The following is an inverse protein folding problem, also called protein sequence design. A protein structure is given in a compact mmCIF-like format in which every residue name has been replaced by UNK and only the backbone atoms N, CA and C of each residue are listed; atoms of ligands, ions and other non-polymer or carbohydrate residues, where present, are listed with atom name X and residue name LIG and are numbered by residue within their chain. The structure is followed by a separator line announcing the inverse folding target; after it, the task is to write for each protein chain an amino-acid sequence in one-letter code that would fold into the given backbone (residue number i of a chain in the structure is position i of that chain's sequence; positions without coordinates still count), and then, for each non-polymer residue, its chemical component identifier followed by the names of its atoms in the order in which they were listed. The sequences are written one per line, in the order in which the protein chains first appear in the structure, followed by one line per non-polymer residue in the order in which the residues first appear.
data_IF_149062116227
#
_entry.id   IF_149062116227
#
_cell.length_a   1.000
_cell.length_b   1.000
_cell.length_c   1.000
_cell.angle_alpha   90.00
_cell.angle_beta   90.00
_cell.angle_gamma   90.00
#
_symmetry.space_group_name_H-M   'P 1'
#
loop_
_entity.id
_entity.type
_entity.pdbx_description
1 polymer ?
#
# COMPACT_ATOMS: atom_id res chain seq x y z
N UNK A 1 9.29 -6.57 -15.57
CA UNK A 1 8.87 -7.37 -15.56
C UNK A 1 7.27 -8.07 -15.23
N UNK A 2 6.95 -9.07 -15.45
CA UNK A 2 5.71 -9.13 -15.52
C UNK A 2 5.01 -10.06 -14.34
N UNK A 3 4.15 -9.80 -13.75
CA UNK A 3 3.56 -9.85 -12.49
C UNK A 3 2.38 -11.52 -12.95
N UNK A 4 2.61 -12.85 -12.53
CA UNK A 4 1.43 -13.58 -12.97
C UNK A 4 0.30 -13.76 -12.33
N UNK A 5 -0.60 -13.53 -12.46
CA UNK A 5 -1.66 -13.12 -12.61
C UNK A 5 -2.78 -14.38 -12.00
N UNK A 6 -3.14 -14.09 -11.01
CA UNK A 6 -3.78 -15.17 -10.03
C UNK A 6 -5.17 -15.82 -10.53
N UNK A 7 -5.86 -16.87 -10.26
CA UNK A 7 -7.07 -17.16 -10.16
C UNK A 7 -8.09 -16.06 -9.47
N UNK A 8 -9.31 -15.64 -10.08
CA UNK A 8 -9.94 -15.22 -9.18
C UNK A 8 -11.01 -15.34 -7.38
N UNK A 9 -10.27 -16.74 -8.07
CA UNK A 9 -10.90 -17.86 -6.70
C UNK A 9 -9.93 -18.23 -5.95
N UNK A 10 -8.35 -17.85 -6.25
CA UNK A 10 -7.15 -18.27 -5.89
C UNK A 10 -7.12 -17.63 -4.26
N UNK A 11 -7.09 -18.67 -3.25
CA UNK A 11 -7.17 -18.35 -1.64
C UNK A 11 -6.29 -17.60 -1.54
N UNK A 12 -4.84 -17.27 -2.00
CA UNK A 12 -3.66 -16.43 -1.92
C UNK A 12 -4.21 -14.73 -1.87
N UNK A 13 -4.79 -15.10 -2.27
CA UNK A 13 -5.84 -13.50 -3.05
C UNK A 13 -6.25 -12.81 -1.59
N UNK A 14 -6.47 -13.41 -0.33
CA UNK A 14 -6.79 -13.11 0.81
C UNK A 14 -5.82 -13.06 1.36
N UNK A 15 -4.60 -12.96 1.19
CA UNK A 15 -3.21 -12.15 1.80
C UNK A 15 -3.03 -11.04 2.05
N UNK A 16 -3.45 -10.71 0.64
CA UNK A 16 -3.41 -9.09 0.23
C UNK A 16 -3.68 -8.35 0.95
N UNK A 17 -3.02 -7.61 1.77
CA UNK A 17 -3.90 -6.71 2.78
C UNK A 17 -4.18 -5.44 1.72
N UNK A 18 -3.48 -5.20 0.27
CA UNK A 18 -3.32 -3.85 -0.15
C UNK A 18 -4.49 -4.25 -1.08
N UNK A 19 -5.37 -5.50 -1.42
CA UNK A 19 -6.26 -5.39 -2.56
C UNK A 19 -7.24 -5.83 -1.46
N UNK A 20 -7.14 -6.47 -0.36
CA UNK A 20 -8.77 -6.32 0.59
C UNK A 20 -8.96 -5.07 0.99
N UNK A 21 -8.08 -3.55 1.13
CA UNK A 21 -8.20 -2.07 1.18
C UNK A 21 -8.79 -1.82 0.12
N UNK A 22 -7.90 -1.60 -0.88
CA UNK A 22 -8.58 -1.29 -2.28
C UNK A 22 -10.24 -1.58 -2.32
N UNK A 23 -10.79 -2.65 -2.26
CA UNK A 23 -11.96 -3.10 -2.83
C UNK A 23 -13.11 -2.68 -1.51
N UNK A 24 -12.43 -2.36 -0.42
CA UNK A 24 -13.04 -1.82 0.45
C UNK A 24 -13.29 -0.47 0.44
N UNK A 25 -12.15 0.30 -0.03
CA UNK A 25 -12.06 1.76 -0.18
C UNK A 25 -13.13 2.16 -1.57
N UNK A 26 -13.22 1.42 -2.38
CA UNK A 26 -14.27 1.44 -3.78
C UNK A 26 -15.48 0.73 -3.79
N UNK A 27 -15.81 -0.19 -2.54
CA UNK A 27 -17.50 -0.46 -2.10
C UNK A 27 -18.02 0.88 -1.44
N UNK A 28 -17.02 1.58 -0.12
CA UNK A 28 -17.51 2.66 0.15
C UNK A 28 -17.43 3.96 -0.37
N UNK A 29 -16.75 4.04 -1.24
CA UNK A 29 -16.60 5.43 -2.29
C UNK A 29 -17.96 5.26 -2.73
N UNK A 30 -18.37 4.00 -3.58
CA UNK A 30 -19.68 3.56 -4.09
C UNK A 30 -21.43 3.83 -3.00
N UNK A 31 -21.27 3.22 -2.14
CA UNK A 31 -21.95 3.66 -1.32
C UNK A 31 -22.30 5.11 -0.88
N UNK A 32 -21.03 6.06 -0.84
CA UNK A 32 -21.28 6.96 -0.36
C UNK A 32 -21.29 8.12 -1.32
N UNK A 33 -21.19 7.90 -2.93
CA UNK A 33 -21.14 8.78 -3.81
C UNK A 33 -19.41 9.58 -3.90
N UNK A 34 -18.68 8.82 -3.67
CA UNK A 34 -17.39 9.25 -3.25
C UNK A 34 -16.57 9.47 -1.74
N UNK A 35 -15.22 9.29 -1.99
CA UNK A 35 -14.41 9.49 -0.49
C UNK A 35 -14.57 11.02 -0.39
N UNK A 36 -15.10 11.39 0.95
CA UNK A 36 -14.77 12.67 1.10
C UNK A 36 -13.35 13.47 1.19
N UNK A 37 -12.87 14.80 0.79
CA UNK A 37 -11.55 15.17 0.86
C UNK A 37 -11.41 16.12 1.43
N UNK A 38 -10.52 16.77 2.83
CA UNK A 38 -10.09 18.27 3.44
C UNK A 38 -9.99 18.77 1.81
N UNK A 39 -9.35 20.46 2.02
CA UNK A 39 -9.22 21.20 1.65
C UNK A 39 -7.97 21.06 0.58
N UNK A 40 -7.16 20.69 1.57
CA UNK A 40 -5.59 19.85 1.15
C UNK A 40 -5.62 18.93 0.09
N UNK A 41 -7.00 18.31 -0.08
CA UNK A 41 -7.38 17.42 -1.20
C UNK A 41 -6.75 15.95 -0.39
N UNK A 42 -6.40 15.99 1.33
CA UNK A 42 -6.43 14.63 1.92
C UNK A 42 -7.92 13.71 1.96
N UNK A 43 -7.64 12.85 1.75
CA UNK A 43 -8.94 11.75 2.69
C UNK A 43 -9.28 12.44 4.02
N UNK A 44 -10.35 12.75 4.53
CA UNK A 44 -11.68 13.56 4.95
C UNK A 44 -11.02 12.41 6.76
N UNK A 45 -11.23 13.24 7.85
CA UNK A 45 -11.49 12.27 9.02
C UNK A 45 -12.19 11.36 9.00
N UNK A 46 -13.60 11.51 8.31
CA UNK A 46 -14.68 10.16 8.33
C UNK A 46 -13.73 9.06 7.31
N UNK A 47 -13.43 9.41 6.57
CA UNK A 47 -12.70 7.82 5.58
C UNK A 47 -11.82 7.62 6.32
N UNK A 48 -10.74 8.48 6.91
CA UNK A 48 -9.55 8.25 8.00
C UNK A 48 -9.76 7.19 8.98
N UNK A 49 -10.93 7.42 10.05
CA UNK A 49 -10.81 6.47 11.13
C UNK A 49 -11.73 5.12 10.39
N UNK A 50 -12.81 5.46 9.09
CA UNK A 50 -13.04 4.39 9.14
C UNK A 50 -12.14 3.22 8.54
N UNK A 51 -11.09 3.49 7.76
CA UNK A 51 -10.16 2.76 7.16
C UNK A 51 -9.44 2.39 8.48
N UNK A 52 -8.81 2.76 9.34
CA UNK A 52 -8.48 2.19 10.43
C UNK A 52 -9.49 1.37 11.48
N UNK A 53 -10.28 1.21 11.47
CA UNK A 53 -11.26 0.17 11.79
C UNK A 53 -11.82 -1.00 10.55
N UNK A 54 -11.28 -0.23 9.63
CA UNK A 54 -11.99 -1.51 8.91
C UNK A 54 -10.77 -2.16 7.72
N UNK A 55 -9.50 -1.66 7.30
CA UNK A 55 -8.63 -2.18 7.05
C UNK A 55 -7.88 -3.03 7.74
N UNK A 56 -7.08 -4.04 6.97
CA UNK A 56 -6.59 -5.39 8.18
C UNK A 56 -5.37 -5.15 8.05
N UNK A 57 -4.93 -3.67 8.47
CA UNK A 57 -3.28 -3.39 8.99
C UNK A 57 -2.91 -3.47 10.04
N UNK A 58 -2.63 -4.43 11.04
CA UNK A 58 -2.24 -4.71 12.51
C UNK A 58 -1.46 -2.98 13.27
N UNK A 59 -0.49 -2.84 12.40
CA UNK A 59 -0.13 -1.78 13.19
C UNK A 59 -0.67 0.07 12.59
N UNK A 60 -1.77 0.05 12.22
CA UNK A 60 -2.50 1.28 12.03
C UNK A 60 -3.90 0.50 11.74
N UNK A 61 -4.35 -0.42 13.01
CA UNK A 61 -5.26 0.06 13.59
C UNK A 61 -6.50 0.99 14.43
N UNK A 62 -7.81 1.48 14.26
CA UNK A 62 -8.04 2.32 15.27
C UNK A 62 -7.82 2.21 16.56
N UNK A 63 -7.70 1.20 17.04
CA UNK A 63 -7.35 1.06 18.64
C UNK A 63 -5.96 1.33 19.08
N UNK A 64 -4.42 0.96 17.99
CA UNK A 64 -3.57 1.47 18.37
C UNK A 64 -3.36 3.12 18.35
N UNK A 65 -3.82 3.43 17.19
CA UNK A 65 -4.02 4.93 16.20
C UNK A 65 -4.35 5.71 17.47
N UNK A 66 -5.54 5.55 18.03
CA UNK A 66 -6.33 6.19 19.08
C UNK A 66 -6.27 6.34 20.36
N UNK A 67 -4.92 5.13 20.64
CA UNK A 67 -4.06 5.37 22.25
C UNK A 67 -3.22 6.50 22.18
N UNK A 68 -3.05 7.23 21.09
CA UNK A 68 -1.79 8.28 20.71
C UNK A 68 -2.41 9.57 20.29
N UNK A 69 -3.39 9.51 19.32
CA UNK A 69 -4.39 10.53 18.34
C UNK A 69 -5.64 10.77 18.95
N UNK A 70 -5.89 11.98 19.57
CA UNK A 70 -7.49 11.65 19.33
C UNK A 70 -8.43 12.29 18.15
N UNK A 71 -7.50 12.37 17.23
CA UNK A 71 -8.83 12.25 15.59
C UNK A 71 -7.09 11.91 14.75
N UNK A 72 -8.33 10.73 13.95
CA UNK A 72 -7.56 9.97 12.57
C UNK A 72 -7.66 11.38 11.32
N UNK A 73 -6.61 11.90 10.82
CA UNK A 73 -6.24 12.46 9.76
C UNK A 73 -5.74 11.46 8.81
N UNK A 74 -5.96 11.66 7.55
CA UNK A 74 -5.23 10.43 6.54
C UNK A 74 -3.37 10.12 6.93
N UNK A 75 -2.86 10.97 7.25
CA UNK A 75 -1.39 10.93 7.62
C UNK A 75 -1.10 9.89 8.55
N UNK A 76 -1.84 10.12 9.38
CA UNK A 76 -1.68 8.85 10.41
C UNK A 76 -2.02 7.23 10.23
N UNK A 77 -2.90 7.34 8.94
CA UNK A 77 -3.56 6.20 8.70
C UNK A 77 -2.90 5.58 7.67
N UNK A 78 -1.39 5.32 7.18
CA UNK A 78 -0.52 5.56 6.21
C UNK A 78 -1.13 4.29 5.23
N UNK A 79 -1.87 3.23 5.58
CA UNK A 79 -2.29 2.07 4.29
C UNK A 79 -3.05 3.11 3.40
N UNK A 80 -4.07 4.16 4.30
CA UNK A 80 -4.99 4.89 3.43
C UNK A 80 -4.79 5.65 2.29
N UNK A 81 -3.34 6.63 2.93
CA UNK A 81 -2.70 7.79 2.56
C UNK A 81 -1.52 6.48 1.07
N UNK A 82 -1.06 5.63 1.51
CA UNK A 82 -0.48 4.86 0.52
C UNK A 82 -1.40 4.64 -0.80
N UNK A 83 -2.63 4.23 -0.24
CA UNK A 83 -3.55 3.47 -1.45
C UNK A 83 -4.15 5.13 -1.80
N UNK A 84 -4.25 6.34 -1.56
CA UNK A 84 -4.48 7.24 -2.06
C UNK A 84 -3.77 7.83 -3.18
N UNK A 85 -2.51 7.62 -2.96
CA UNK A 85 -1.48 7.70 -3.64
C UNK A 85 -1.08 6.51 -5.35
N UNK A 86 -1.26 5.65 -4.42
CA UNK A 86 -1.34 4.61 -5.72
C UNK A 86 -2.02 4.65 -6.51
N UNK A 87 -3.50 4.74 -6.08
CA UNK A 87 -4.41 5.32 -6.95
C UNK A 87 -4.58 6.50 -8.08
N UNK A 88 -3.76 6.86 -7.52
CA UNK A 88 -3.33 8.39 -8.40
C UNK A 88 -2.27 8.45 -9.26
N UNK A 89 -1.27 7.37 -8.83
CA UNK A 89 -0.03 7.01 -9.89
C UNK A 89 -1.14 6.16 -10.67
N UNK A 90 -1.69 5.57 -10.80
CA UNK A 90 -2.26 4.19 -11.82
C UNK A 90 -3.35 4.90 -12.61
N UNK A 91 -3.88 5.91 -12.00
CA UNK A 91 -5.09 6.77 -12.59
C UNK A 91 -6.26 5.82 -12.21
N UNK A 92 -6.26 5.52 -11.33
CA UNK A 92 -7.39 4.90 -11.16
C UNK A 92 -8.48 5.48 -9.92
N UNK A 93 -8.45 6.76 -10.16
CA UNK A 93 -9.12 7.76 -9.33
C UNK A 93 -8.56 8.97 -9.22
N UNK A 94 -9.47 9.86 -9.05
CA UNK A 94 -9.25 11.64 -9.31
C UNK A 94 -10.01 12.01 -8.16
N UNK A 95 -9.58 13.13 -7.81
CA UNK A 95 -10.51 14.59 -6.93
C UNK A 95 -11.51 15.19 -7.94
N UNK A 96 -12.35 15.34 -7.34
CA UNK A 96 -13.98 15.74 -8.11
C UNK A 96 -14.41 16.10 -7.09
N UNK A 97 -14.56 17.79 -7.57
CA UNK A 97 -15.49 19.05 -6.28
C UNK A 97 -15.73 18.23 -4.77
N UNK A 98 -14.31 18.32 -4.13
CA UNK A 98 -14.57 18.08 -2.74
C UNK A 98 -14.53 16.39 -2.07
N UNK A 99 -14.29 15.81 -3.58
CA UNK A 99 -14.07 14.06 -3.49
C UNK A 99 -13.40 13.37 -3.85
N UNK A 100 -13.02 12.52 -3.55
CA UNK A 100 -12.48 11.32 -4.33
C UNK A 100 -13.23 10.48 -4.94
N UNK A 101 -12.94 10.07 -6.15
CA UNK A 101 -13.98 9.36 -7.19
C UNK A 101 -12.99 7.79 -7.74
N UNK A 102 -12.88 7.08 -7.19
CA UNK A 102 -12.99 5.89 -8.15
C UNK A 102 -13.27 5.83 -10.03
N UNK A 103 -12.45 5.68 -10.88
CA UNK A 103 -12.38 5.54 -12.13
C UNK A 103 -13.40 4.17 -12.33
N UNK A 104 -14.30 4.33 -13.40
CA UNK A 104 -14.76 2.59 -13.87
C UNK A 104 -13.84 1.40 -14.20
N UNK A 105 -12.57 1.93 -15.05
CA UNK A 105 -11.57 0.99 -14.64
C UNK A 105 -11.31 0.14 -13.12
N UNK A 106 -11.40 1.43 -12.28
CA UNK A 106 -11.29 0.28 -10.79
C UNK A 106 -12.35 0.33 -10.49
N UNK A 107 -13.60 0.47 -10.77
CA UNK A 107 -14.76 -0.03 -10.21
C UNK A 107 -14.87 -1.56 -10.75
N UNK A 108 -14.17 -1.50 -12.55
CA UNK A 108 -14.53 -2.77 -13.09
C UNK A 108 -13.01 -3.97 -13.01
N UNK A 109 -11.99 -3.47 -12.10
CA UNK A 109 -11.00 -3.77 -11.42
C UNK A 109 -11.39 -4.91 -10.10
N UNK A 110 -12.22 -4.45 -9.82
CA UNK A 110 -12.81 -4.91 -8.01
C UNK A 110 -13.24 -5.91 -8.47
N UNK A 111 -14.21 -6.55 -9.86
CA UNK A 111 -14.60 -7.73 -9.79
C UNK A 111 -14.07 -8.56 -10.56
N UNK A 112 -12.64 -8.16 -10.46
CA UNK A 112 -11.47 -9.12 -11.34
C UNK A 112 -10.54 -9.33 -10.36
N UNK A 113 -10.63 -10.14 -8.97
CA UNK A 113 -9.53 -9.72 -7.98
C UNK A 113 -8.12 -9.87 -8.29
N UNK A 114 -8.05 -11.45 -9.35
CA UNK A 114 -6.83 -11.90 -9.75
C UNK A 114 -6.13 -10.92 -10.43
N UNK A 115 -6.80 -10.45 -11.44
CA UNK A 115 -6.09 -9.05 -12.53
C UNK A 115 -6.08 -7.66 -11.68
N UNK A 116 -6.94 -6.96 -10.89
CA UNK A 116 -6.29 -6.20 -9.62
C UNK A 116 -5.56 -6.47 -8.64
N UNK A 117 -5.76 -7.48 -8.53
CA UNK A 117 -3.76 -7.99 -7.24
C UNK A 117 -2.73 -7.79 -8.18
N UNK A 118 -2.88 -8.27 -9.68
CA UNK A 118 -1.42 -8.41 -10.06
C UNK A 118 -0.95 -6.61 -10.89
N UNK A 119 -2.17 -6.01 -10.76
CA UNK A 119 -1.84 -4.72 -10.94
C UNK A 119 -1.69 -4.21 -9.97
N UNK A 120 -2.12 -4.15 -8.94
CA UNK A 120 -1.73 -3.33 -7.38
C UNK A 120 0.05 -3.74 -6.98
N UNK A 121 -0.16 -4.92 -7.43
CA UNK A 121 1.35 -5.79 -7.64
C UNK A 121 2.74 -4.77 -8.14
N UNK A 122 2.50 -4.50 -10.15
CA UNK A 122 3.10 -3.67 -10.79
C UNK A 122 3.32 -2.47 -10.44
N UNK A 123 1.96 -1.68 -10.28
CA UNK A 123 1.75 -0.46 -9.50
C UNK A 123 2.44 0.22 -8.28
N UNK A 124 2.51 -1.03 -7.61
CA UNK A 124 3.48 -0.57 -6.20
C UNK A 124 4.55 -0.84 -6.27
N UNK A 125 5.25 -1.84 -6.32
CA UNK A 125 6.75 -2.33 -6.51
C UNK A 125 7.34 -1.48 -7.74
N UNK A 126 7.08 -0.98 -9.30
CA UNK A 126 8.15 -1.36 -9.85
C UNK A 126 7.47 0.70 -10.45
N UNK A 127 5.89 1.16 -9.78
CA UNK A 127 5.78 2.80 -10.77
C UNK A 127 5.59 3.60 -9.52
N UNK A 128 5.03 2.92 -8.33
CA UNK A 128 5.29 3.88 -7.06
C UNK A 128 6.37 4.31 -6.78
N UNK A 129 6.38 5.58 -6.36
CA UNK A 129 7.70 6.70 -5.93
C UNK A 129 7.50 6.08 -3.80
N UNK A 130 8.11 5.34 -3.58
CA UNK A 130 8.49 4.86 -2.11
C UNK A 130 9.41 5.76 -1.74
N UNK A 131 9.88 7.01 -2.00
CA UNK A 131 10.22 7.74 -1.45
C UNK A 131 9.48 8.91 -1.33
N UNK A 132 8.17 9.04 -2.40
CA UNK A 132 7.08 10.34 -1.61
C UNK A 132 6.54 10.22 -0.43
N UNK A 133 7.11 9.56 0.63
CA UNK A 133 6.53 10.12 2.38
C UNK A 133 7.66 10.43 2.76
N UNK A 134 9.05 10.16 2.54
CA UNK A 134 10.55 10.26 3.42
C UNK A 134 10.46 11.52 3.08
N UNK A 135 11.19 11.90 4.20
CA UNK A 135 11.53 13.54 4.61
C UNK A 135 13.16 13.83 3.93
N UNK A 136 13.84 12.55 3.76
CA UNK A 136 15.26 12.61 3.10
C UNK A 136 14.76 11.41 2.04
N UNK A 137 14.61 11.82 0.56
CA UNK A 137 14.41 10.59 0.13
C UNK A 137 16.05 9.75 -0.60
N UNK A 138 15.77 8.75 -0.22
CA UNK A 138 17.03 8.08 -0.34
C UNK A 138 16.05 6.31 -1.52
N UNK A 139 17.17 6.17 -2.23
CA UNK A 139 16.71 5.31 -3.65
C UNK A 139 18.09 4.36 -3.28
N UNK A 140 17.71 3.49 -2.54
CA UNK A 140 18.68 2.08 -2.77
C UNK A 140 19.15 1.98 -3.97
N UNK A 141 20.68 1.96 -4.26
CA UNK A 141 21.10 1.60 -5.63
C UNK A 141 20.39 -0.23 -6.28
N UNK A 142 20.13 -0.02 -7.30
CA UNK A 142 19.92 -1.03 -8.04
C UNK A 142 18.74 -0.63 -8.69
N UNK A 143 17.72 -2.00 -8.63
CA UNK A 143 16.40 -2.26 -9.30
C UNK A 143 15.89 -3.87 -8.94
N UNK A 144 14.42 -3.57 -8.98
CA UNK A 144 13.83 -4.47 -8.32
C UNK A 144 13.79 -5.89 -8.83
N UNK A 145 14.40 -5.85 -10.54
CA UNK A 145 14.97 -7.16 -11.07
C UNK A 145 16.06 -8.25 -10.17
N UNK A 146 17.37 -7.27 -10.01
CA UNK A 146 18.41 -8.05 -8.78
C UNK A 146 17.80 -8.15 -7.87
N UNK A 147 16.96 -7.34 -6.90
CA UNK A 147 16.59 -7.41 -5.89
C UNK A 147 15.60 -8.43 -5.40
N UNK A 148 14.52 -8.78 -6.22
CA UNK A 148 13.75 -10.07 -6.24
C UNK A 148 14.48 -11.56 -6.69
N UNK A 149 15.73 -11.36 -7.61
CA UNK A 149 16.42 -12.87 -8.30
C UNK A 149 17.10 -12.98 -7.02
N UNK A 150 18.06 -11.47 -5.90
CA UNK A 150 18.96 -11.91 -5.10
C UNK A 150 18.03 -12.97 -3.91
N UNK A 151 16.87 -12.12 -3.49
CA UNK A 151 15.63 -12.30 -2.28
C UNK A 151 15.61 -13.71 -2.51
N UNK A 152 15.32 -14.05 -3.96
CA UNK A 152 14.58 -15.82 -4.39
C UNK A 152 15.39 -16.35 -3.95
N UNK A 153 16.68 -16.53 -4.35
CA UNK A 153 18.08 -17.43 -4.18
C UNK A 153 18.04 -17.08 -2.52
N UNK A 154 18.56 -16.19 -1.79
CA UNK A 154 19.58 -16.04 -0.50
C UNK A 154 18.24 -16.23 0.42
N UNK A 155 17.24 -15.88 0.86
CA UNK A 155 15.68 -15.83 1.38
C UNK A 155 15.55 -17.05 1.61
N UNK A 156 15.80 -18.16 0.54
CA UNK A 156 14.85 -19.34 0.22
C UNK A 156 14.98 -20.27 1.68
N UNK A 157 15.88 -20.39 2.49
CA UNK A 157 15.75 -21.26 3.27
C UNK A 157 15.83 -20.14 5.30
N UNK A 158 15.48 -18.81 4.74
CA UNK A 158 15.13 -17.51 5.33
C UNK A 158 16.74 -17.02 5.55
N UNK A 159 16.65 -16.00 5.66
CA UNK A 159 17.69 -14.36 6.00
C UNK A 159 17.22 -13.65 6.65
N UNK A 160 18.05 -13.31 7.40
CA UNK A 160 18.03 -11.86 8.55
C UNK A 160 18.26 -10.84 7.20
N UNK A 161 17.27 -9.66 7.65
CA UNK A 161 17.36 -8.43 7.18
C UNK A 161 19.33 -7.78 7.02
N UNK A 162 19.91 -8.31 8.47
CA UNK A 162 21.48 -7.97 8.04
C UNK A 162 22.27 -8.34 7.18
N UNK A 163 22.21 -9.21 7.02
CA UNK A 163 22.91 -10.36 6.03
C UNK A 163 22.24 -10.43 4.85
N UNK A 164 21.00 -9.65 4.25
CA UNK A 164 20.64 -9.63 3.19
C UNK A 164 21.15 -7.80 3.00
N UNK A 165 21.68 -7.07 3.42
CA UNK A 165 21.94 -5.86 3.44
C UNK A 165 23.39 -5.79 3.31
N UNK A 166 24.29 -6.98 3.43
CA UNK A 166 25.26 -7.39 3.20
C UNK A 166 25.87 -7.61 1.98
N UNK A 167 24.76 -8.92 1.34
CA UNK A 167 24.67 -9.35 -0.02
C UNK A 167 24.41 -8.32 -0.94
N UNK A 168 23.62 -7.75 -0.68
CA UNK A 168 23.44 -6.12 -1.51
C UNK A 168 24.14 -5.22 -1.84
N UNK A 169 24.65 -4.91 -0.50
CA UNK A 169 25.84 -4.00 -0.48
C UNK A 169 26.66 -3.67 0.24
N UNK A 170 27.24 -4.63 0.61
CA UNK A 170 28.33 -4.84 1.46
C UNK A 170 28.30 -4.25 2.44
N UNK A 171 27.13 -3.30 3.40
CA UNK A 171 26.98 -2.86 4.14
C UNK A 171 26.77 -3.96 5.79
N UNK A 172 27.95 -4.26 6.80
CA UNK A 172 27.73 -4.38 8.08
C UNK A 172 26.92 -4.27 8.95
N UNK A 173 25.57 -4.51 9.29
CA UNK A 173 24.92 -3.94 10.51
C UNK A 173 25.57 -4.84 11.42
N UNK A 174 26.34 -3.66 12.79
CA UNK A 174 26.75 -3.70 13.71
C UNK A 174 25.16 -4.30 14.34
N UNK A 175 24.80 -5.38 15.23
CA UNK A 175 23.98 -5.37 15.54
C UNK A 175 23.63 -4.41 16.47
N UNK A 176 22.37 -3.91 16.22
CA UNK A 176 21.47 -3.32 17.01
C UNK A 176 21.61 -3.95 18.31
N UNK A 177 22.86 -3.58 19.47
CA UNK A 177 22.56 -4.22 21.05
C UNK A 177 21.43 -3.54 21.80
N UNK A 178 20.52 -4.76 22.33
CA UNK A 178 19.33 -4.68 23.06
C UNK A 178 19.37 -3.43 23.89
N UNK A 179 18.58 -2.16 23.28
CA UNK A 179 17.91 -1.08 23.88
C UNK A 179 16.93 -1.12 24.11
#
# INVERSE_FOLDING_TARGET
MDIRTLDDLDPLLSNSKLLDAVQKAVCFSQKNGGIGLTKSKAFNRKFATWAAENFNWPEYSAEKLLRIQKVLNEEDVIPALVLHELMISMKLGRHVKGKWRFSSKAEALVETPGALQAALTKGFLFDFDHTRLQRFPFVAPGNWDIWLNVINIEAHEGVSEAELLKIFYGVECAGAGSR
#
